data_IF_992107491534
#
_entry.id   IF_992107491534
#
_cell.length_a   1.000
_cell.length_b   1.000
_cell.length_c   1.000
_cell.angle_alpha   90.00
_cell.angle_beta   90.00
_cell.angle_gamma   90.00
#
_symmetry.space_group_name_H-M   'P 1'
#
loop_
_entity.id
_entity.type
_entity.pdbx_description
1 polymer ?
#
# COMPACT_ATOMS: atom_id res chain seq x y z
N UNK A 1 19.31 -1.28 4.11
CA UNK A 1 18.68 -0.49 2.76
C UNK A 1 17.00 -0.77 3.12
N UNK A 2 16.80 0.73 2.61
CA UNK A 2 15.29 1.45 3.17
C UNK A 2 14.05 1.06 1.99
N UNK A 3 13.42 0.98 2.87
CA UNK A 3 11.75 0.54 2.08
C UNK A 3 10.83 1.28 2.60
N UNK A 4 9.93 2.03 1.70
CA UNK A 4 8.73 2.63 1.70
C UNK A 4 7.74 2.38 1.21
N UNK A 5 6.60 2.24 1.71
CA UNK A 5 5.03 1.62 1.12
C UNK A 5 4.11 2.85 1.03
N UNK A 6 3.66 3.07 -0.14
CA UNK A 6 2.78 4.15 -0.86
C UNK A 6 1.73 3.40 -1.38
N UNK A 7 0.29 3.86 -0.36
CA UNK A 7 -0.96 3.17 -0.37
C UNK A 7 -2.04 4.28 -0.22
N UNK A 8 -2.33 4.80 -1.67
CA UNK A 8 -3.73 6.09 -1.82
C UNK A 8 -4.61 4.89 -1.66
N UNK A 9 -5.49 5.71 -0.91
CA UNK A 9 -6.86 4.99 -0.23
C UNK A 9 -7.87 6.22 -0.73
N UNK A 10 -8.97 5.97 -0.74
CA UNK A 10 -10.33 6.45 -1.63
C UNK A 10 -11.38 5.50 -0.96
N UNK A 11 -11.97 5.74 0.15
CA UNK A 11 -14.04 5.16 0.53
C UNK A 11 -13.48 3.44 0.31
N UNK A 12 -12.25 3.56 1.21
CA UNK A 12 -11.61 1.37 0.94
C UNK A 12 -11.33 1.76 2.86
N UNK A 13 -12.06 2.18 3.49
CA UNK A 13 -11.78 1.79 5.26
C UNK A 13 -11.11 0.76 5.45
N UNK A 14 -12.59 -0.36 5.51
CA UNK A 14 -12.33 -1.63 5.87
C UNK A 14 -11.39 -2.70 5.28
N UNK A 15 -11.17 -2.34 3.97
CA UNK A 15 -10.15 -2.93 2.80
C UNK A 15 -8.63 -2.65 3.49
N UNK A 16 -8.80 -0.85 3.64
CA UNK A 16 -7.44 -0.18 4.16
C UNK A 16 -6.42 -0.64 5.45
N UNK A 17 -7.76 -0.87 6.51
CA UNK A 17 -7.68 -1.94 8.10
C UNK A 17 -6.67 -3.09 7.51
N UNK A 18 -7.44 -3.95 6.44
CA UNK A 18 -6.80 -5.10 6.67
C UNK A 18 -5.08 -4.56 6.19
N UNK A 19 -4.81 -4.38 4.99
CA UNK A 19 -3.85 -3.71 4.03
C UNK A 19 -2.79 -3.57 5.08
N UNK A 20 -3.58 -2.15 5.91
CA UNK A 20 -2.53 -1.90 6.79
C UNK A 20 -1.55 -3.24 7.81
N UNK A 21 -2.62 -3.83 8.45
CA UNK A 21 -2.63 -4.91 9.20
C UNK A 21 -1.54 -5.73 8.79
N UNK A 22 -1.73 -6.18 7.53
CA UNK A 22 -0.88 -7.36 7.05
C UNK A 22 0.46 -6.77 6.62
N UNK A 23 0.86 -5.48 6.43
CA UNK A 23 2.06 -4.53 6.48
C UNK A 23 2.62 -4.96 7.69
N UNK A 24 2.15 -4.18 8.74
CA UNK A 24 2.32 -4.72 10.54
C UNK A 24 2.88 -5.37 10.59
N UNK A 25 2.22 -7.03 10.35
CA UNK A 25 2.44 -7.78 10.47
C UNK A 25 3.35 -8.50 10.01
N UNK A 26 3.86 -8.47 8.56
CA UNK A 26 4.95 -9.50 7.84
C UNK A 26 5.82 -8.09 7.09
N UNK A 27 5.51 -6.68 7.31
CA UNK A 27 6.49 -5.75 6.77
C UNK A 27 7.67 -5.47 7.56
N UNK A 28 7.88 -5.75 8.79
CA UNK A 28 9.01 -5.41 9.08
C UNK A 28 9.17 -4.02 9.39
N UNK A 29 10.45 -3.76 8.82
CA UNK A 29 10.98 -2.25 8.85
C UNK A 29 10.73 -1.29 7.82
N UNK A 30 9.37 -1.14 7.25
CA UNK A 30 9.49 -0.59 5.93
C UNK A 30 8.47 0.94 6.72
N UNK A 31 8.88 1.60 6.23
CA UNK A 31 8.29 3.23 6.22
C UNK A 31 6.48 3.08 5.80
N UNK A 32 5.72 3.75 6.01
CA UNK A 32 4.61 3.84 5.18
C UNK A 32 3.71 4.86 5.06
N UNK A 33 3.27 5.44 3.46
CA UNK A 33 2.79 6.63 3.44
C UNK A 33 1.24 6.22 2.95
N UNK A 34 0.40 6.56 3.99
CA UNK A 34 -0.93 6.70 3.37
C UNK A 34 -1.41 7.69 3.04
N UNK A 35 -2.18 7.86 2.04
CA UNK A 35 -2.60 8.87 1.30
C UNK A 35 -4.36 8.47 1.59
N UNK A 36 -5.61 9.64 2.33
CA UNK A 36 -6.50 9.44 2.04
C UNK A 36 -6.53 10.68 0.74
N UNK A 37 -7.38 10.13 0.04
CA UNK A 37 -7.99 10.75 -0.97
C UNK A 37 -8.81 11.51 -1.14
N UNK A 38 -9.41 12.45 0.00
CA UNK A 38 -10.54 12.98 0.32
C UNK A 38 -12.05 11.91 0.86
N UNK A 39 -11.60 10.75 1.31
CA UNK A 39 -12.76 9.78 1.87
C UNK A 39 -13.40 10.23 2.79
N UNK A 40 -14.81 10.16 2.70
CA UNK A 40 -16.14 10.73 3.47
C UNK A 40 -16.46 9.25 4.64
N UNK A 41 -15.72 7.88 4.52
CA UNK A 41 -15.78 7.05 5.39
C UNK A 41 -15.34 6.75 6.85
N UNK A 42 -15.08 7.63 7.12
CA UNK A 42 -13.85 8.03 8.48
C UNK A 42 -12.53 7.66 8.42
N UNK A 43 -12.06 7.18 7.19
CA UNK A 43 -10.38 6.99 6.73
C UNK A 43 -9.45 7.82 7.87
N UNK A 44 -10.03 9.41 7.84
CA UNK A 44 -8.94 10.56 8.15
C UNK A 44 -8.98 10.04 9.81
N UNK A 45 -10.36 9.93 10.41
CA UNK A 45 -10.40 9.87 12.17
C UNK A 45 -9.63 8.50 12.15
N UNK A 46 -9.55 7.23 11.18
CA UNK A 46 -8.42 6.33 11.79
C UNK A 46 -7.43 5.99 11.67
N UNK A 47 -6.97 7.43 10.29
CA UNK A 47 -5.23 7.14 10.55
C UNK A 47 -4.87 8.13 11.37
N UNK A 48 -5.17 9.48 11.72
CA UNK A 48 -5.23 10.16 12.97
C UNK A 48 -4.99 9.60 14.64
N UNK A 49 -5.46 8.38 14.88
CA UNK A 49 -5.85 7.33 15.86
C UNK A 49 -4.86 6.56 15.87
N UNK A 50 -3.96 6.63 14.99
CA UNK A 50 -2.58 5.05 15.25
C UNK A 50 -2.04 5.66 15.19
N UNK A 51 -1.19 5.26 16.29
CA UNK A 51 0.31 5.62 17.34
C UNK A 51 1.26 4.65 16.06
N UNK A 52 1.71 5.17 15.10
CA UNK A 52 2.99 4.42 14.44
C UNK A 52 3.44 5.09 13.96
N UNK A 53 5.15 5.89 14.35
CA UNK A 53 6.22 6.34 13.90
C UNK A 53 7.00 6.05 12.38
N UNK A 54 6.47 5.19 12.27
CA UNK A 54 6.71 4.72 10.63
C UNK A 54 5.84 5.04 9.70
N UNK A 55 4.52 5.89 9.99
CA UNK A 55 3.30 6.22 9.35
C UNK A 55 3.06 7.49 8.91
N UNK A 56 3.23 7.91 7.73
CA UNK A 56 3.14 9.28 7.16
C UNK A 56 1.79 9.52 6.79
N UNK A 57 1.10 10.12 7.42
CA UNK A 57 -0.33 10.31 6.77
C UNK A 57 -0.55 11.43 6.04
N UNK A 58 -0.92 11.61 4.85
CA UNK A 58 -1.51 12.26 4.19
C UNK A 58 -2.52 12.56 3.72
N UNK A 59 -3.60 13.38 4.40
CA UNK A 59 -4.87 13.78 4.37
C UNK A 59 -5.05 14.91 3.31
N UNK A 60 -5.73 14.43 2.11
CA UNK A 60 -5.90 15.36 1.16
C UNK A 60 -7.28 16.17 1.39
N UNK A 61 -7.81 17.46 1.46
CA UNK A 61 -9.11 18.01 1.18
C UNK A 61 -9.98 17.85 -0.09
N UNK A 62 -9.54 17.54 -1.42
CA UNK A 62 -10.13 17.37 -2.23
C UNK A 62 -9.81 16.06 -2.99
N UNK A 63 -10.20 15.26 -4.03
CA UNK A 63 -10.25 14.32 -4.73
C UNK A 63 -8.58 14.26 -5.77
N UNK A 64 -7.93 13.74 -5.81
CA UNK A 64 -6.93 13.87 -6.98
C UNK A 64 -6.35 12.74 -7.69
N UNK A 65 -7.20 11.71 -7.33
CA UNK A 65 -6.61 10.05 -8.04
C UNK A 65 -5.77 9.70 -7.59
N UNK A 66 -5.27 8.26 -7.58
CA UNK A 66 -4.13 7.38 -7.45
C UNK A 66 -3.14 7.52 -8.40
N UNK A 67 -3.11 7.94 -9.64
CA UNK A 67 -1.62 8.76 -10.45
C UNK A 67 -1.26 9.54 -9.95
N UNK A 68 -1.99 10.64 -9.59
CA UNK A 68 -1.12 11.94 -8.79
C UNK A 68 -0.84 11.57 -7.22
N UNK A 69 -1.21 11.02 -6.57
CA UNK A 69 -0.47 10.73 -5.09
C UNK A 69 0.77 9.21 -5.28
N UNK A 70 0.64 8.23 -6.44
CA UNK A 70 1.77 7.74 -6.69
C UNK A 70 2.92 8.88 -6.91
N UNK A 71 2.79 9.76 -7.93
CA UNK A 71 4.27 10.29 -7.88
C UNK A 71 4.46 11.37 -7.03
N UNK A 72 3.44 11.93 -6.10
CA UNK A 72 3.77 12.83 -4.89
C UNK A 72 4.11 12.12 -3.44
N UNK A 73 3.59 10.79 -3.63
CA UNK A 73 4.39 9.42 -2.70
C UNK A 73 5.20 9.14 -2.66
N UNK A 74 5.80 9.20 -3.82
CA UNK A 74 7.27 8.73 -4.35
C UNK A 74 8.34 9.87 -4.01
N UNK A 75 7.82 11.25 -4.46
CA UNK A 75 9.00 12.17 -3.58
C UNK A 75 8.50 12.06 -2.30
N UNK A 76 7.86 12.17 -1.79
CA UNK A 76 8.18 11.76 -0.02
C UNK A 76 8.75 10.89 0.43
N UNK A 77 8.63 9.57 -0.30
CA UNK A 77 9.83 9.14 0.11
C UNK A 77 10.99 9.24 0.51
N UNK A 78 11.93 8.26 1.78
CA UNK A 78 12.97 8.98 2.01
C UNK A 78 13.89 8.09 1.81
N UNK A 79 13.35 6.97 0.95
CA UNK A 79 14.43 5.41 0.59
C UNK A 79 14.59 5.18 -0.22
N UNK A 80 15.62 4.08 -0.75
CA UNK A 80 16.17 3.85 -1.76
C UNK A 80 14.75 3.21 -2.58
N UNK A 81 14.23 2.06 -1.98
CA UNK A 81 13.38 1.34 -2.54
C UNK A 81 12.10 1.92 -2.25
N UNK A 82 11.10 1.82 -2.67
CA UNK A 82 9.55 2.55 -2.85
C UNK A 82 8.43 1.30 -3.74
N UNK A 83 7.50 0.99 -2.58
CA UNK A 83 6.73 -0.14 -3.24
C UNK A 83 4.85 0.84 -3.54
N UNK A 84 4.06 0.96 -4.77
CA UNK A 84 2.90 0.82 -4.52
C UNK A 84 2.16 -0.37 -4.17
N UNK A 85 1.00 0.11 -3.80
CA UNK A 85 0.63 -0.97 -3.16
C UNK A 85 -1.29 -0.14 -3.03
N UNK A 86 -1.95 -0.91 -3.35
CA UNK A 86 -3.68 -0.63 -3.66
C UNK A 86 -3.81 -0.68 -1.74
N UNK A 87 -4.88 -0.24 -1.69
CA UNK A 87 -5.31 0.01 -0.25
C UNK A 87 -6.08 -0.90 -0.16
N UNK A 88 -6.38 -2.29 -0.66
CA UNK A 88 -7.57 -3.41 -0.85
C UNK A 88 -6.50 -4.66 -0.79
N UNK A 89 -4.62 -4.66 -0.66
CA UNK A 89 -4.39 -5.63 -0.91
C UNK A 89 -3.72 -6.01 0.56
N UNK A 90 -3.92 -7.65 0.57
CA UNK A 90 -3.30 -8.05 1.63
C UNK A 90 -1.81 -8.95 1.17
N UNK A 91 -0.85 -8.72 2.00
CA UNK A 91 0.30 -9.00 1.68
C UNK A 91 0.51 -10.69 2.97
N UNK A 92 1.73 -10.97 2.50
CA UNK A 92 2.17 -12.19 2.78
C UNK A 92 3.60 -12.48 3.92
N UNK A 93 3.70 -13.45 4.65
CA UNK A 93 4.95 -13.05 5.12
C UNK A 93 6.14 -13.16 3.67
N UNK A 94 7.24 -12.55 4.36
CA UNK A 94 8.54 -12.18 3.41
C UNK A 94 7.98 -11.38 1.90
N UNK A 95 6.71 -10.90 1.94
CA UNK A 95 6.72 -9.87 0.52
C UNK A 95 7.48 -9.04 0.30
N UNK A 96 8.19 -8.24 0.96
CA UNK A 96 9.12 -6.91 0.49
C UNK A 96 10.48 -7.41 0.52
N UNK A 97 10.85 -8.33 1.29
CA UNK A 97 12.34 -8.94 0.85
C UNK A 97 12.16 -10.27 -0.20
N UNK A 98 11.37 -10.62 -0.58
CA UNK A 98 11.46 -11.46 -1.52
C UNK A 98 11.29 -10.87 -2.88
N UNK A 99 10.40 -9.30 -3.27
CA UNK A 99 10.37 -8.86 -3.84
C UNK A 99 11.74 -8.13 -3.64
N UNK A 100 12.19 -7.68 -3.22
CA UNK A 100 13.55 -6.47 -3.01
C UNK A 100 14.92 -7.82 -3.91
N UNK A 101 14.53 -9.17 -3.57
CA UNK A 101 15.76 -10.14 -4.30
C UNK A 101 16.03 -9.88 -5.66
N UNK A 102 14.74 -9.32 -6.63
CA UNK A 102 14.64 -9.22 -7.72
C UNK A 102 14.76 -8.22 -8.63
N UNK A 103 15.21 -7.13 -7.71
CA UNK A 103 14.83 -5.53 -7.77
C UNK A 103 16.29 -5.06 -8.45
N UNK A 104 16.83 -4.53 -9.60
CA UNK A 104 17.71 -4.09 -10.12
C UNK A 104 17.64 -2.90 -10.34
N UNK A 105 18.41 -2.17 -11.01
CA UNK A 105 18.40 -0.77 -11.40
C UNK A 105 17.90 -0.56 -12.73
N UNK A 106 16.72 0.01 -12.66
CA UNK A 106 16.33 0.08 -14.21
C UNK A 106 14.82 -1.08 -14.63
N UNK A 107 14.50 -1.85 -13.60
CA UNK A 107 13.68 -2.70 -13.42
C UNK A 107 12.50 -2.44 -12.65
N UNK A 108 11.44 -2.98 -12.45
CA UNK A 108 10.06 -2.77 -11.72
C UNK A 108 9.89 -4.22 -11.29
N UNK A 109 9.32 -4.36 -10.19
CA UNK A 109 9.23 -6.20 -9.83
C UNK A 109 7.75 -5.68 -9.83
N UNK A 110 7.15 -6.77 -9.70
CA UNK A 110 5.50 -6.89 -9.97
C UNK A 110 5.25 -8.23 -9.25
N UNK A 111 4.15 -8.36 -7.97
CA UNK A 111 4.10 -9.68 -7.38
C UNK A 111 3.05 -9.96 -8.50
N UNK A 112 2.54 -11.38 -8.19
CA UNK A 112 1.57 -12.19 -8.37
C UNK A 112 0.27 -12.05 -7.35
N UNK A 113 -0.77 -11.27 -7.91
CA UNK A 113 -1.85 -11.08 -6.93
C UNK A 113 -2.60 -12.33 -7.69
N UNK A 114 -3.44 -12.95 -6.39
CA UNK A 114 -4.69 -14.31 -6.22
C UNK A 114 -5.94 -13.46 -5.83
N UNK A 115 -6.70 -13.19 -6.80
CA UNK A 115 -8.06 -12.79 -6.88
C UNK A 115 -9.18 -13.71 -6.12
N UNK A 116 -9.72 -13.51 -5.33
CA UNK A 116 -11.16 -14.32 -5.29
C UNK A 116 -11.93 -15.09 -6.37
N UNK A 117 -12.30 -15.60 -6.86
CA UNK A 117 -13.04 -16.05 -7.57
C UNK A 117 -14.45 -15.49 -7.84
N UNK A 118 -14.10 -14.46 -8.68
CA UNK A 118 -15.94 -13.74 -8.88
C UNK A 118 -16.60 -14.91 -10.31
N UNK A 119 -15.94 -15.81 -10.61
CA UNK A 119 -16.32 -16.63 -11.49
C UNK A 119 -16.81 -18.36 -10.64
N UNK A 120 -17.35 -19.37 -11.30
CA UNK A 120 -17.29 -20.65 -10.73
C UNK A 120 -15.79 -20.83 -10.51
N UNK A 121 -16.12 -22.30 -9.87
CA UNK A 121 -14.52 -22.70 -9.45
C UNK A 121 -13.82 -22.88 -10.77
N UNK A 122 -12.24 -23.11 -10.57
CA UNK A 122 -11.65 -23.44 -12.23
C UNK A 122 -11.35 -22.62 -12.83
N UNK A 123 -11.99 -21.81 -12.46
CA UNK A 123 -11.96 -20.04 -13.33
C UNK A 123 -11.46 -18.72 -13.09
N UNK A 124 -10.56 -19.20 -11.91
CA UNK A 124 -9.94 -18.07 -10.83
C UNK A 124 -8.86 -17.44 -11.43
N UNK A 125 -8.61 -16.03 -11.78
CA UNK A 125 -7.40 -15.51 -12.33
C UNK A 125 -6.49 -15.13 -11.39
N UNK A 126 -5.23 -15.80 -11.75
CA UNK A 126 -3.81 -15.18 -11.18
C UNK A 126 -3.43 -14.35 -12.07
N UNK A 127 -2.85 -12.91 -11.38
CA UNK A 127 -2.39 -11.69 -12.52
C UNK A 127 -1.41 -11.48 -11.60
#
# INVERSE_FOLDING_TARGET
>A
MGHTVIIPSFNTLEHLKNTYKSIKSYGEDVDIIIIDDASDDGTADWLLSLDDERLNRVLSPVRKGHTFWYDEGMKMAKTEVVSILHSDMIIGPGYFKNMSKHLKKGTVVCATRIEPPIRPPGKEKIV
#
